data_IF_598900870624
#
_entry.id   IF_598900870624
#
_cell.length_a   1.000
_cell.length_b   1.000
_cell.length_c   1.000
_cell.angle_alpha   90.00
_cell.angle_beta   90.00
_cell.angle_gamma   90.00
#
_symmetry.space_group_name_H-M   'P 1'
#
loop_
_entity.id
_entity.type
_entity.pdbx_description
1 polymer ?
#
# COMPACT_ATOMS: atom_id res chain seq x y z
N UNK A 1 2.16 -15.04 -16.07
CA UNK A 1 0.99 -14.68 -16.56
C UNK A 1 1.55 -12.55 -15.77
N UNK A 2 1.80 -12.37 -14.71
CA UNK A 2 2.21 -11.10 -13.85
C UNK A 2 3.14 -10.40 -14.75
N UNK A 3 3.75 -11.02 -14.93
CA UNK A 3 4.88 -10.12 -16.05
C UNK A 3 4.81 -9.75 -17.01
N UNK A 4 3.77 -10.49 -17.89
CA UNK A 4 3.20 -9.88 -19.41
C UNK A 4 2.19 -8.91 -19.04
N UNK A 5 1.63 -8.81 -18.33
CA UNK A 5 0.68 -8.00 -17.55
C UNK A 5 0.69 -6.76 -17.40
N UNK A 6 2.17 -6.80 -16.61
CA UNK A 6 3.00 -5.45 -16.17
C UNK A 6 3.37 -4.87 -17.63
N UNK A 7 3.90 -5.49 -18.02
CA UNK A 7 4.65 -5.05 -19.88
C UNK A 7 3.34 -4.13 -20.55
N UNK A 8 1.66 -4.42 -20.44
CA UNK A 8 1.28 -3.91 -20.86
C UNK A 8 1.20 -1.87 -20.31
N UNK A 9 1.87 -2.02 -19.04
CA UNK A 9 2.00 -0.48 -18.16
C UNK A 9 2.90 0.39 -18.90
N UNK A 10 4.43 -0.21 -19.62
CA UNK A 10 5.68 -0.05 -19.07
C UNK A 10 5.66 1.69 -20.14
N UNK A 11 4.43 1.57 -21.28
CA UNK A 11 4.43 2.93 -21.84
C UNK A 11 4.11 4.47 -21.94
N UNK A 12 3.37 4.32 -20.46
CA UNK A 12 2.80 5.62 -19.85
C UNK A 12 2.88 5.63 -18.69
N UNK A 13 3.88 4.50 -17.69
CA UNK A 13 4.51 4.08 -16.19
C UNK A 13 5.69 3.51 -16.62
N UNK A 14 6.54 4.63 -16.71
CA UNK A 14 7.87 3.87 -17.00
C UNK A 14 8.71 2.85 -15.75
N UNK A 15 8.01 3.74 -14.30
CA UNK A 15 8.36 2.89 -13.27
C UNK A 15 7.92 1.38 -12.95
N UNK A 16 7.03 0.94 -13.73
CA UNK A 16 6.43 -0.32 -14.26
C UNK A 16 7.62 -1.57 -14.78
N UNK A 17 8.61 -0.69 -15.25
CA UNK A 17 9.62 -2.01 -15.66
C UNK A 17 10.85 -2.12 -14.71
N UNK A 18 10.83 -1.27 -13.64
CA UNK A 18 11.69 -1.58 -12.10
C UNK A 18 11.56 -2.72 -12.08
N UNK A 19 12.52 -3.70 -11.31
CA UNK A 19 12.26 -4.63 -10.40
C UNK A 19 11.73 -4.49 -9.17
N UNK A 20 11.00 -5.65 -8.51
CA UNK A 20 10.67 -5.71 -7.00
C UNK A 20 11.40 -4.40 -6.14
N UNK A 21 10.96 -3.79 -5.51
CA UNK A 21 11.13 -2.79 -4.33
C UNK A 21 10.13 -2.66 -3.06
N UNK A 22 11.08 -2.04 -2.11
CA UNK A 22 10.08 -1.52 -1.52
C UNK A 22 10.31 -0.05 -0.86
N UNK A 23 8.96 0.66 -0.95
CA UNK A 23 8.62 2.00 -1.25
C UNK A 23 8.30 2.78 0.32
N UNK A 24 8.24 3.52 0.02
CA UNK A 24 7.77 4.74 1.69
C UNK A 24 7.16 5.43 0.65
N UNK A 25 5.40 5.70 1.19
CA UNK A 25 4.36 6.48 0.55
C UNK A 25 3.20 6.71 1.45
N UNK A 26 2.35 6.93 0.65
CA UNK A 26 0.84 7.27 1.47
C UNK A 26 0.13 6.01 1.16
N UNK A 27 -0.68 5.19 2.00
CA UNK A 27 -1.87 4.19 1.57
C UNK A 27 -3.23 4.88 1.48
N UNK A 28 -3.58 5.25 0.63
CA UNK A 28 -5.55 5.96 0.53
C UNK A 28 -6.15 4.35 0.44
N UNK A 29 -6.90 4.70 1.36
CA UNK A 29 -7.92 3.78 2.21
C UNK A 29 -9.22 4.15 1.74
N UNK A 30 -10.16 3.27 1.50
CA UNK A 30 -12.03 3.68 1.04
C UNK A 30 -12.57 2.73 1.19
N UNK A 31 -13.82 2.89 1.79
CA UNK A 31 -14.95 1.78 1.90
C UNK A 31 -15.26 0.92 0.83
N UNK A 32 -14.27 1.52 -0.85
CA UNK A 32 -15.08 0.54 -1.68
C UNK A 32 -13.84 0.24 -2.84
N UNK A 33 -13.81 -0.42 -3.24
CA UNK A 33 -12.66 -0.49 -4.59
C UNK A 33 -13.56 0.36 -5.75
N UNK A 34 -11.85 0.90 -5.83
CA UNK A 34 -11.95 1.84 -6.85
C UNK A 34 -10.97 1.70 -7.79
N UNK A 35 -11.28 2.20 -9.37
CA UNK A 35 -10.01 1.89 -10.21
C UNK A 35 -10.66 3.33 -11.57
N UNK A 36 -9.21 3.40 -12.10
CA UNK A 36 -9.27 3.95 -13.38
C UNK A 36 -9.08 5.89 -12.98
N UNK A 37 -8.94 6.45 -13.79
CA UNK A 37 -7.73 7.92 -13.90
C UNK A 37 -8.76 8.59 -13.05
N UNK A 38 -9.82 8.74 -12.74
CA UNK A 38 -11.06 9.46 -12.13
C UNK A 38 -10.98 9.40 -10.81
N UNK A 39 -10.85 8.60 -10.53
CA UNK A 39 -10.96 7.76 -9.30
C UNK A 39 -9.22 7.81 -8.38
N UNK A 40 -8.21 7.50 -9.38
CA UNK A 40 -6.96 8.00 -9.01
C UNK A 40 -7.11 9.34 -8.87
N UNK A 41 -7.30 10.23 -9.57
CA UNK A 41 -7.18 11.64 -9.40
C UNK A 41 -7.68 12.11 -8.11
N UNK A 42 -8.86 11.84 -7.92
CA UNK A 42 -9.88 11.59 -6.41
C UNK A 42 -9.03 11.24 -5.52
N UNK A 43 -8.41 10.68 -5.29
CA UNK A 43 -7.25 9.92 -4.01
C UNK A 43 -6.24 10.69 -4.14
N UNK A 44 -5.45 10.92 -4.93
CA UNK A 44 -4.19 11.89 -5.08
C UNK A 44 -4.56 13.55 -4.52
N UNK A 45 -5.70 13.77 -5.23
CA UNK A 45 -6.36 15.43 -4.67
C UNK A 45 -6.53 15.16 -3.16
N UNK A 46 -7.19 14.20 -2.48
CA UNK A 46 -6.92 14.03 -1.37
C UNK A 46 -6.07 13.65 -0.39
N UNK A 47 -5.01 13.11 -0.84
CA UNK A 47 -3.72 12.30 -0.27
C UNK A 47 -2.95 13.79 0.14
N UNK A 48 -2.81 14.49 -1.31
CA UNK A 48 -2.36 15.80 -1.34
C UNK A 48 -2.85 17.07 -0.19
N UNK A 49 -4.26 16.48 0.02
CA UNK A 49 -5.08 17.61 0.93
C UNK A 49 -4.74 17.45 2.26
N UNK A 50 -4.69 16.15 2.86
CA UNK A 50 -4.86 15.60 4.52
C UNK A 50 -2.96 15.67 4.60
N UNK A 51 -2.08 15.63 3.48
CA UNK A 51 -0.71 15.56 3.74
C UNK A 51 -0.02 16.87 3.60
N UNK A 52 -1.15 17.97 3.42
CA UNK A 52 -0.45 19.31 3.17
C UNK A 52 0.44 19.47 1.98
N UNK A 53 0.64 18.80 0.81
CA UNK A 53 1.03 18.50 -0.23
C UNK A 53 2.47 18.21 -0.08
N UNK A 54 2.95 17.45 1.07
CA UNK A 54 4.04 16.19 1.43
C UNK A 54 4.00 15.09 0.86
N UNK A 55 2.91 14.54 0.48
CA UNK A 55 2.07 13.02 0.25
C UNK A 55 1.80 12.11 -1.26
N UNK A 56 2.14 11.74 -1.68
CA UNK A 56 2.05 10.89 -2.39
C UNK A 56 1.12 9.50 -2.59
N UNK A 57 -0.25 9.51 -3.23
CA UNK A 57 -0.85 8.24 -2.99
C UNK A 57 -0.21 6.87 -3.87
N UNK A 58 0.72 6.11 -3.30
CA UNK A 58 1.18 5.18 -3.52
C UNK A 58 0.74 3.88 -3.37
N UNK A 59 -0.18 3.61 -2.41
CA UNK A 59 -1.21 2.37 -2.74
C UNK A 59 -2.75 3.24 -2.67
N UNK A 60 -3.27 1.66 -3.00
CA UNK A 60 -4.48 1.58 -2.31
C UNK A 60 -5.02 0.32 -1.68
N UNK A 61 -5.78 0.79 -0.63
CA UNK A 61 -6.92 -0.42 -0.01
C UNK A 61 -8.01 -0.15 0.62
N UNK A 62 -8.92 -0.84 1.45
CA UNK A 62 -9.69 -0.82 2.03
C UNK A 62 -9.83 -1.11 3.17
N UNK A 63 -8.92 -1.16 4.18
CA UNK A 63 -9.36 -0.97 5.46
C UNK A 63 -8.16 -0.50 6.69
N UNK A 64 -6.97 0.17 5.95
CA UNK A 64 -6.09 0.76 6.37
C UNK A 64 -6.66 2.15 7.41
N UNK A 65 -7.85 2.57 6.44
CA UNK A 65 -8.43 3.90 7.20
C UNK A 65 -9.18 3.24 8.31
N UNK A 66 -10.07 2.25 8.52
CA UNK A 66 -10.82 1.62 9.57
C UNK A 66 -9.89 1.19 10.36
N UNK A 67 -8.49 0.78 10.45
CA UNK A 67 -7.79 0.01 11.51
C UNK A 67 -7.37 1.32 11.94
N UNK A 68 -6.69 2.30 11.57
CA UNK A 68 -6.33 3.42 11.42
C UNK A 68 -6.63 4.66 12.74
N UNK A 69 -8.41 4.27 12.40
CA UNK A 69 -9.44 4.89 12.77
C UNK A 69 -9.60 4.76 14.22
N UNK A 70 -9.38 2.76 14.01
CA UNK A 70 -9.41 1.87 15.45
C UNK A 70 -8.54 1.91 16.75
N UNK A 71 -7.29 2.39 15.96
CA UNK A 71 -6.23 2.18 17.07
C UNK A 71 -6.17 3.53 17.40
N UNK A 72 -6.11 4.66 17.15
CA UNK A 72 -6.27 6.16 17.62
C UNK A 72 -7.30 6.03 18.39
N UNK A 73 -8.41 5.66 18.52
CA UNK A 73 -9.44 5.58 19.77
C UNK A 73 -8.90 4.36 20.53
N UNK A 74 -7.64 3.42 20.63
CA UNK A 74 -7.17 3.02 21.63
C UNK A 74 -5.87 3.54 22.14
N UNK A 75 -5.28 4.49 21.44
CA UNK A 75 -4.23 5.32 21.79
C UNK A 75 -4.63 6.20 22.87
N UNK A 76 -6.37 6.77 22.56
CA UNK A 76 -6.88 7.89 22.66
C UNK A 76 -7.25 7.10 24.72
N UNK A 77 -7.00 5.77 24.79
CA UNK A 77 -7.60 4.70 26.08
C UNK A 77 -6.25 4.50 26.68
N UNK A 78 -5.32 4.82 25.93
CA UNK A 78 -4.11 4.14 26.85
C UNK A 78 -3.73 2.42 26.71
N UNK A 79 -4.29 1.87 25.35
CA UNK A 79 -4.41 0.80 25.27
C UNK A 79 -3.32 -0.10 24.24
N UNK A 80 -2.54 1.25 23.71
CA UNK A 80 -1.52 0.88 22.55
C UNK A 80 -0.76 2.50 22.49
N UNK A 81 -0.28 2.28 21.70
CA UNK A 81 1.00 3.46 21.37
C UNK A 81 0.60 3.88 19.53
N UNK A 82 -0.09 4.43 19.04
CA UNK A 82 -0.41 4.75 17.30
C UNK A 82 1.10 4.87 16.88
N UNK A 83 1.89 5.82 17.21
CA UNK A 83 3.06 6.09 16.59
C UNK A 83 4.02 4.56 15.92
N UNK A 84 3.83 3.54 16.96
CA UNK A 84 4.22 1.71 16.50
C UNK A 84 3.58 1.32 15.47
N UNK A 85 2.65 1.75 14.93
CA UNK A 85 1.60 1.31 14.14
C UNK A 85 2.60 1.70 12.42
N UNK A 86 2.80 0.26 11.97
CA UNK A 86 3.20 -0.36 10.92
C UNK A 86 2.19 -0.39 9.61
N UNK A 87 1.64 -0.30 8.78
CA UNK A 87 0.94 -0.45 7.38
C UNK A 87 2.01 -0.87 6.52
N UNK A 88 1.99 -2.38 6.03
CA UNK A 88 2.86 -2.99 5.16
C UNK A 88 1.99 -3.68 4.19
N UNK A 89 1.77 -3.23 2.85
CA UNK A 89 1.21 -3.61 1.68
C UNK A 89 2.02 -3.77 0.39
N UNK A 90 1.60 -4.96 -0.19
CA UNK A 90 1.68 -5.24 -1.21
C UNK A 90 0.95 -5.40 -2.84
N UNK A 91 1.45 -4.86 -3.90
CA UNK A 91 0.75 -4.64 -4.92
C UNK A 91 0.17 -5.88 -5.89
N UNK A 92 -0.68 -6.20 -5.76
CA UNK A 92 -1.99 -7.16 -6.50
C UNK A 92 -1.77 -6.84 -8.18
N UNK A 93 -2.32 -5.64 -8.06
CA UNK A 93 -2.55 -5.26 -9.12
C UNK A 93 -2.50 -3.56 -9.75
N UNK A 94 -2.57 -2.77 -10.63
CA UNK A 94 -2.55 -1.82 -10.79
C UNK A 94 -3.87 -1.36 -10.45
N UNK A 95 -4.19 -0.08 -10.03
CA UNK A 95 -5.74 0.95 -9.81
C UNK A 95 -5.73 1.63 -10.71
N UNK A 96 -5.07 1.58 -12.21
CA UNK A 96 -5.07 2.25 -13.16
C UNK A 96 -5.39 0.88 -14.42
N UNK A 97 -6.40 1.08 -15.42
CA UNK A 97 -6.25 0.33 -16.73
C UNK A 97 -5.30 0.21 -17.37
N UNK A 98 -4.40 -0.53 -17.87
CA UNK A 98 -3.73 -0.36 -19.31
C UNK A 98 -4.34 0.18 -20.53
N UNK A 99 -3.70 0.78 -21.49
CA UNK A 99 -3.60 1.49 -22.40
C UNK A 99 -4.77 0.83 -23.45
N UNK A 100 -5.88 1.46 -23.49
CA UNK A 100 -6.61 0.82 -24.54
C UNK A 100 -7.55 -0.04 -23.90
N UNK A 101 -7.37 -0.26 -22.47
CA UNK A 101 -9.15 -1.02 -21.86
C UNK A 101 -9.35 0.11 -20.90
N UNK A 102 -10.61 -0.65 -21.03
CA UNK A 102 -11.76 0.55 -20.08
C UNK A 102 -11.06 0.55 -18.73
N UNK A 103 -11.59 1.39 -17.84
CA UNK A 103 -11.53 1.33 -16.61
C UNK A 103 -12.79 0.26 -15.60
N UNK A 104 -13.81 0.08 -16.07
CA UNK A 104 -14.55 -1.19 -15.73
C UNK A 104 -14.37 -2.43 -16.31
N UNK A 105 -14.08 -2.89 -17.22
CA UNK A 105 -13.39 -3.86 -17.76
C UNK A 105 -11.91 -4.25 -17.23
N UNK A 106 -11.04 -3.62 -16.61
CA UNK A 106 -10.09 -3.66 -16.19
C UNK A 106 -10.11 -3.93 -14.73
N UNK A 107 -11.20 -3.16 -14.02
CA UNK A 107 -11.68 -3.33 -12.33
C UNK A 107 -12.20 -5.21 -12.23
N UNK A 108 -12.91 -5.72 -13.53
CA UNK A 108 -13.60 -6.69 -12.82
C UNK A 108 -12.84 -8.11 -13.27
N UNK A 109 -11.42 -7.59 -14.17
CA UNK A 109 -10.14 -8.49 -13.97
C UNK A 109 -9.84 -9.05 -13.15
N UNK A 110 -9.12 -10.15 -13.06
CA UNK A 110 -8.27 -11.19 -11.94
C UNK A 110 -7.39 -10.64 -11.33
N UNK A 111 -6.51 -10.66 -10.67
CA UNK A 111 -5.53 -10.08 -9.91
C UNK A 111 -4.32 -10.58 -10.67
N UNK A 112 -3.72 -10.23 -11.46
CA UNK A 112 -2.44 -10.95 -12.02
C UNK A 112 -1.17 -11.28 -11.74
N UNK A 113 -1.32 -10.14 -10.79
CA UNK A 113 -0.40 -10.40 -9.56
C UNK A 113 -0.69 -10.52 -8.42
N UNK A 114 -1.32 -11.46 -7.93
CA UNK A 114 -1.92 -12.22 -6.42
C UNK A 114 -0.97 -12.86 -6.10
N UNK A 115 -0.51 -14.05 -6.81
CA UNK A 115 0.61 -14.85 -6.38
C UNK A 115 1.48 -13.83 -5.61
N UNK A 116 1.96 -13.24 -6.43
CA UNK A 116 3.57 -12.59 -6.37
C UNK A 116 3.32 -11.73 -5.11
N UNK A 117 2.16 -11.13 -5.34
CA UNK A 117 1.83 -9.95 -3.89
C UNK A 117 2.14 -10.72 -2.80
N UNK A 118 1.37 -11.85 -2.59
CA UNK A 118 1.12 -12.67 -1.13
C UNK A 118 2.29 -13.32 -0.78
N UNK A 119 3.63 -13.76 -1.96
CA UNK A 119 4.78 -14.20 -1.58
C UNK A 119 5.89 -12.74 -1.40
N UNK A 120 5.74 -11.73 -1.69
CA UNK A 120 6.32 -10.34 -1.31
C UNK A 120 5.96 -10.22 0.03
N UNK A 121 4.49 -10.34 0.41
CA UNK A 121 3.83 -10.08 1.66
C UNK A 121 4.68 -11.04 2.51
N UNK A 122 4.86 -12.08 2.48
CA UNK A 122 5.30 -13.11 3.35
C UNK A 122 7.12 -12.55 3.37
N UNK A 123 7.88 -12.62 2.25
CA UNK A 123 9.34 -12.32 2.44
C UNK A 123 9.58 -11.27 2.56
N UNK A 124 9.20 -9.75 2.71
CA UNK A 124 8.95 -8.82 3.42
C UNK A 124 9.00 -8.44 4.58
N UNK A 125 7.49 -8.94 4.86
CA UNK A 125 6.50 -8.71 6.14
C UNK A 125 7.52 -9.54 7.31
N UNK A 126 7.94 -10.86 7.15
CA UNK A 126 8.61 -12.05 7.70
C UNK A 126 9.81 -11.12 8.68
N UNK A 127 10.97 -10.56 7.75
CA UNK A 127 11.82 -9.86 8.23
C UNK A 127 11.96 -8.36 8.98
N UNK A 128 10.36 -7.62 8.91
CA UNK A 128 10.23 -6.86 10.27
C UNK A 128 9.92 -7.85 11.74
N UNK A 129 8.82 -8.67 11.51
CA UNK A 129 7.97 -9.61 12.51
C UNK A 129 9.38 -10.42 13.40
N UNK A 130 10.35 -10.81 12.84
CA UNK A 130 11.56 -11.79 12.96
C UNK A 130 12.27 -10.57 13.57
N UNK A 131 12.59 -9.68 12.99
CA UNK A 131 13.80 -8.25 13.74
C UNK A 131 12.74 -8.30 15.11
N UNK A 132 11.79 -7.55 14.96
CA UNK A 132 10.97 -7.38 16.09
C UNK A 132 10.71 -8.01 17.33
N UNK A 133 10.89 -9.45 17.19
CA UNK A 133 10.52 -10.47 18.17
C UNK A 133 12.07 -10.94 18.41
N UNK A 134 13.32 -10.92 17.52
CA UNK A 134 14.27 -11.62 17.83
C UNK A 134 14.79 -10.07 19.21
N UNK A 135 15.03 -8.87 18.46
CA UNK A 135 15.43 -7.39 19.56
C UNK A 135 14.43 -7.18 20.37
N UNK A 136 13.45 -7.87 20.46
CA UNK A 136 12.10 -7.36 21.65
C UNK A 136 12.95 -7.06 23.17
N UNK A 137 13.48 -7.01 23.91
CA UNK A 137 14.00 -6.33 25.08
C UNK A 137 14.55 -4.59 24.48
N UNK A 138 14.78 -4.59 23.33
CA UNK A 138 14.95 -3.24 23.17
C UNK A 138 13.41 -2.65 21.96
N UNK A 139 13.02 -3.01 21.42
CA UNK A 139 11.69 -2.74 21.20
C UNK A 139 10.52 -2.35 21.69
N UNK A 140 10.48 -3.71 22.68
CA UNK A 140 9.31 -3.13 23.54
C UNK A 140 9.07 -1.97 23.98
N UNK A 141 9.85 -1.13 24.05
CA UNK A 141 10.03 0.47 24.41
C UNK A 141 10.46 1.25 23.66
N UNK A 142 10.89 1.05 22.54
CA UNK A 142 12.00 1.72 21.60
C UNK A 142 11.10 1.25 20.57
N UNK A 143 10.87 2.66 19.04
CA UNK A 143 10.34 2.46 17.72
C UNK A 143 11.38 2.41 16.86
N UNK A 144 11.35 1.38 16.50
CA UNK A 144 12.75 1.63 15.19
C UNK A 144 12.06 2.53 14.01
N UNK A 145 13.60 3.20 14.32
CA UNK A 145 13.99 4.06 13.06
C UNK A 145 14.62 3.93 12.05
N UNK A 146 14.73 4.55 10.94
CA UNK A 146 15.90 4.36 9.71
C UNK A 146 16.74 5.44 10.54
N UNK A 147 18.31 5.23 10.52
CA UNK A 147 19.52 6.16 10.31
C UNK A 147 18.96 7.32 9.42
#
# INVERSE_FOLDING_TARGET
EAAAHRALYEKDFPAVAKGPVVLLGESFASCRYWHGAVMQKWADDWTALYTAGQGLCAMTNMEDHGIANAFTRLDALGKMEYDRVLFLRTGSNFSMPPKGESAAASMVAEYQGMLPSLEAAHAVGSVVVDALVAGWAIYETTIPTSD
#
